data_IF_553263326632
#
_entry.id   IF_553263326632
#
_cell.length_a   1.000
_cell.length_b   1.000
_cell.length_c   1.000
_cell.angle_alpha   90.00
_cell.angle_beta   90.00
_cell.angle_gamma   90.00
#
_symmetry.space_group_name_H-M   'P 1'
#
loop_
_entity.id
_entity.type
_entity.pdbx_description
1 polymer ?
#
# COMPACT_ATOMS: atom_id res chain seq x y z
N UNK A 1 -8.72 -14.20 13.59
CA UNK A 1 -8.51 -13.54 12.11
C UNK A 1 -9.46 -12.80 12.14
N UNK A 2 -10.64 -12.83 11.89
CA UNK A 2 -11.97 -11.48 11.46
C UNK A 2 -11.32 -10.08 12.53
N UNK A 3 -11.26 -10.14 13.59
CA UNK A 3 -11.06 -8.57 14.31
C UNK A 3 -10.41 -8.07 13.39
N UNK A 4 -8.88 -8.69 13.39
CA UNK A 4 -7.68 -7.83 12.87
C UNK A 4 -8.14 -7.07 11.13
N UNK A 5 -9.16 -8.08 10.90
CA UNK A 5 -9.64 -7.31 9.55
C UNK A 5 -10.80 -6.12 9.46
N UNK A 6 -10.70 -6.07 10.33
CA UNK A 6 -11.76 -4.85 10.67
C UNK A 6 -11.14 -3.74 11.15
N UNK A 7 -9.62 -3.71 11.77
CA UNK A 7 -9.16 -2.54 11.65
C UNK A 7 -8.76 -1.48 10.52
N UNK A 8 -8.31 -2.11 9.38
CA UNK A 8 -8.41 -1.23 7.94
C UNK A 8 -9.74 -0.39 7.85
N UNK A 9 -10.70 -1.03 8.40
CA UNK A 9 -12.04 -0.15 7.71
C UNK A 9 -12.30 0.78 8.97
N UNK A 10 -12.11 0.57 10.77
CA UNK A 10 -11.71 1.65 11.29
C UNK A 10 -11.12 2.35 10.60
N UNK A 11 -9.65 2.63 10.77
CA UNK A 11 -8.83 3.47 10.55
C UNK A 11 -8.91 4.24 8.62
N UNK A 12 -9.88 4.01 8.04
CA UNK A 12 -10.33 4.19 6.91
C UNK A 12 -11.47 5.08 7.30
N UNK A 13 -12.18 4.57 8.35
CA UNK A 13 -13.53 5.48 8.81
C UNK A 13 -13.11 7.24 9.48
N UNK A 14 -11.98 7.07 10.43
CA UNK A 14 -11.48 7.80 11.49
C UNK A 14 -10.29 8.74 10.54
N UNK A 15 -9.83 8.26 9.54
CA UNK A 15 -8.52 8.98 8.26
C UNK A 15 -8.81 9.50 7.40
N UNK A 16 -9.99 8.69 6.55
CA UNK A 16 -10.66 9.60 5.80
C UNK A 16 -11.07 11.00 5.61
N UNK A 17 -11.92 11.31 6.43
CA UNK A 17 -11.90 12.82 6.70
C UNK A 17 -10.87 13.79 7.04
N UNK A 18 -9.84 13.47 7.77
CA UNK A 18 -8.95 14.08 8.28
C UNK A 18 -7.69 13.81 6.58
N UNK A 19 -7.74 12.95 6.27
CA UNK A 19 -6.59 12.74 4.83
C UNK A 19 -7.80 13.82 3.95
N UNK A 20 -9.15 13.72 3.95
CA UNK A 20 -9.67 14.64 2.92
C UNK A 20 -9.50 16.10 3.51
N UNK A 21 -9.61 16.46 4.22
CA UNK A 21 -9.21 17.77 5.31
C UNK A 21 -7.86 18.30 4.28
N UNK A 22 -7.15 17.53 4.97
CA UNK A 22 -5.22 17.76 4.43
C UNK A 22 -5.27 18.30 3.05
N UNK A 23 -5.52 17.45 2.18
CA UNK A 23 -5.60 17.63 0.74
C UNK A 23 -6.52 18.73 0.14
N UNK A 24 -7.42 19.34 0.32
CA UNK A 24 -8.16 20.30 0.88
C UNK A 24 -7.09 21.86 0.77
N UNK A 25 -6.74 21.53 2.42
CA UNK A 25 -6.21 22.43 2.84
C UNK A 25 -4.58 22.65 2.19
N UNK A 26 -3.98 21.84 1.44
CA UNK A 26 -3.13 21.99 0.46
C UNK A 26 -3.20 22.37 -0.61
N UNK A 27 -4.24 22.31 -1.27
CA UNK A 27 -4.75 22.99 -2.26
C UNK A 27 -4.95 24.48 -2.15
N UNK A 28 -5.65 24.74 -1.08
CA UNK A 28 -6.20 26.02 -0.56
C UNK A 28 -4.79 27.03 -1.04
N UNK A 29 -4.01 26.28 -0.21
CA UNK A 29 -2.17 26.55 0.03
C UNK A 29 -1.27 26.93 -1.49
N UNK A 30 -2.15 26.08 -2.20
CA UNK A 30 -1.65 26.18 -3.99
C UNK A 30 -0.42 25.03 -3.83
N UNK A 31 0.02 24.41 -2.35
CA UNK A 31 0.71 23.23 -2.31
C UNK A 31 0.58 21.95 -2.70
N UNK A 32 -0.66 21.64 -3.15
CA UNK A 32 -0.99 20.18 -3.42
C UNK A 32 0.20 19.32 -4.37
N UNK A 33 0.25 18.23 -3.96
CA UNK A 33 1.31 17.52 -4.44
C UNK A 33 0.55 17.03 -5.81
N UNK A 34 1.19 16.96 -7.28
CA UNK A 34 0.99 16.35 -8.24
C UNK A 34 0.44 14.62 -8.39
N UNK A 35 -0.93 14.35 -9.08
CA UNK A 35 -1.55 13.00 -8.99
C UNK A 35 -0.28 12.11 -8.67
N UNK A 36 0.65 12.21 -9.48
CA UNK A 36 1.75 10.91 -9.37
C UNK A 36 2.71 10.71 -8.06
N UNK A 37 2.93 11.91 -7.35
CA UNK A 37 3.74 12.28 -6.21
C UNK A 37 2.34 12.02 -5.05
N UNK A 38 1.41 11.73 -5.12
CA UNK A 38 0.68 10.92 -4.50
C UNK A 38 0.84 9.58 -4.19
N UNK A 39 0.09 9.32 -5.42
CA UNK A 39 1.10 7.69 -5.53
C UNK A 39 2.03 7.28 -5.04
N UNK A 40 3.55 8.08 -5.11
CA UNK A 40 4.56 7.44 -4.58
C UNK A 40 4.91 7.83 -3.17
N UNK A 41 4.00 8.58 -2.35
CA UNK A 41 3.60 8.94 -1.02
C UNK A 41 3.04 7.82 -0.04
N UNK A 42 1.75 6.99 -1.33
CA UNK A 42 1.42 6.16 -0.85
C UNK A 42 1.87 4.80 -0.93
N UNK A 43 3.21 4.26 -2.25
CA UNK A 43 3.68 3.30 -2.01
C UNK A 43 4.24 3.63 -1.05
N UNK A 44 5.23 4.31 -0.49
CA UNK A 44 6.12 4.55 0.39
C UNK A 44 5.84 4.31 1.52
N UNK A 45 4.71 5.02 1.95
CA UNK A 45 4.15 4.42 3.23
C UNK A 45 3.82 2.32 3.67
N UNK A 46 2.75 1.93 2.50
CA UNK A 46 3.36 0.51 2.50
C UNK A 46 4.42 0.16 2.55
N UNK A 47 5.60 0.79 1.90
CA UNK A 47 6.57 0.17 2.29
C UNK A 47 7.52 0.18 3.73
N UNK A 48 6.63 1.24 4.37
CA UNK A 48 7.42 1.71 5.65
C UNK A 48 6.42 0.30 6.79
N UNK A 49 5.27 0.79 6.63
CA UNK A 49 3.93 -0.47 6.87
C UNK A 49 4.72 -1.75 7.04
N UNK A 50 5.15 -2.54 6.04
CA UNK A 50 5.89 -3.56 6.38
C UNK A 50 7.00 -3.32 6.54
N UNK A 51 8.14 -2.95 6.77
CA UNK A 51 9.26 -2.47 7.60
C UNK A 51 9.02 -2.68 8.98
N UNK A 52 8.23 -2.32 9.44
CA UNK A 52 7.59 -1.84 10.93
C UNK A 52 7.14 -3.66 11.00
N UNK A 53 6.83 -4.26 10.64
CA UNK A 53 6.38 -5.55 10.79
C UNK A 53 7.63 -6.50 10.83
N UNK A 54 8.77 -6.24 9.67
CA UNK A 54 9.80 -6.86 9.99
C UNK A 54 10.76 -6.49 11.01
N UNK A 55 10.87 -4.96 11.37
CA UNK A 55 11.21 -4.55 12.67
C UNK A 55 11.52 -5.57 13.90
N UNK A 56 9.92 -5.14 14.09
CA UNK A 56 8.80 -6.02 15.37
C UNK A 56 9.14 -7.53 15.43
N UNK A 57 9.05 -8.46 14.26
CA UNK A 57 9.40 -9.27 14.30
C UNK A 57 11.01 -9.60 14.80
N UNK A 58 12.34 -8.69 13.91
CA UNK A 58 13.49 -9.14 14.50
C UNK A 58 13.59 -8.56 15.70
N UNK A 59 13.17 -8.08 16.37
CA UNK A 59 13.12 -7.62 17.93
C UNK A 59 12.79 -8.15 19.00
N UNK A 60 11.48 -8.65 18.44
CA UNK A 60 10.91 -9.90 19.43
C UNK A 60 10.81 -11.40 19.24
N UNK A 61 12.22 -11.55 18.06
CA UNK A 61 12.44 -13.12 18.02
C UNK A 61 12.71 -14.13 18.84
N UNK A 62 13.61 -13.74 19.99
CA UNK A 62 13.97 -14.26 21.22
C UNK A 62 12.22 -14.75 21.96
N UNK A 63 11.14 -13.67 21.77
CA UNK A 63 9.86 -14.24 22.75
C UNK A 63 8.96 -14.83 21.43
N UNK A 64 9.36 -15.20 20.43
CA UNK A 64 8.12 -15.72 19.44
C UNK A 64 7.22 -15.18 19.28
N UNK A 65 6.70 -13.85 20.14
CA UNK A 65 5.52 -13.72 19.36
C UNK A 65 5.36 -12.04 19.41
N UNK A 66 5.26 -11.58 18.55
CA UNK A 66 5.04 -10.12 18.24
C UNK A 66 4.14 -9.53 18.99
N UNK A 67 4.28 -8.39 19.16
CA UNK A 67 3.30 -7.61 20.07
C UNK A 67 2.54 -6.91 19.10
N UNK A 68 0.93 -6.65 19.66
CA UNK A 68 -0.28 -6.38 18.77
C UNK A 68 -0.17 -4.86 18.39
N UNK A 69 1.12 -3.86 18.57
CA UNK A 69 1.15 -2.87 19.12
C UNK A 69 1.76 -2.35 17.10
N UNK A 70 2.69 -3.42 16.72
CA UNK A 70 3.13 -3.64 15.35
C UNK A 70 2.10 -3.83 13.89
N UNK A 71 1.39 -4.39 14.36
CA UNK A 71 0.23 -5.04 13.72
C UNK A 71 -0.77 -3.94 13.67
N UNK A 72 -1.13 -2.89 14.52
CA UNK A 72 -1.77 -2.12 14.32
C UNK A 72 -0.75 -0.38 13.77
N UNK A 73 0.25 -0.28 13.92
CA UNK A 73 1.23 0.70 12.87
C UNK A 73 1.06 -0.11 11.68
N UNK A 74 1.78 -1.18 11.18
CA UNK A 74 1.61 -1.77 9.75
C UNK A 74 0.08 -1.39 8.86
N UNK A 75 -0.73 -1.61 9.83
CA UNK A 75 -2.16 -1.33 9.41
C UNK A 75 -2.49 -0.15 9.19
N UNK A 76 -2.11 1.03 10.29
CA UNK A 76 -2.07 2.81 9.68
C UNK A 76 -1.46 2.93 9.17
N UNK A 77 -0.10 2.52 8.92
CA UNK A 77 0.75 2.55 7.51
C UNK A 77 0.54 2.88 5.79
N UNK A 78 -0.37 0.83 6.17
CA UNK A 78 -1.17 0.96 5.00
C UNK A 78 -2.39 1.64 4.32
N UNK A 79 -3.28 1.72 5.21
CA UNK A 79 -4.60 2.48 5.57
C UNK A 79 -4.15 3.90 5.05
N UNK A 80 -3.10 4.66 5.41
CA UNK A 80 -2.62 5.78 5.05
C UNK A 80 -1.93 6.17 3.65
N UNK A 81 -2.15 5.18 3.26
CA UNK A 81 -1.17 4.93 2.31
C UNK A 81 -2.71 4.66 1.11
N UNK A 82 -3.34 3.36 1.47
CA UNK A 82 -4.90 3.53 0.93
C UNK A 82 -5.52 4.62 0.35
N UNK A 83 -5.65 5.44 1.35
CA UNK A 83 -6.48 6.48 1.47
C UNK A 83 -5.75 7.56 0.55
N UNK A 84 -5.09 7.34 -0.10
CA UNK A 84 -4.16 8.48 -0.96
C UNK A 84 -3.85 7.87 -2.52
N UNK A 85 -3.90 6.61 -2.44
CA UNK A 85 -4.23 6.08 -3.71
C UNK A 85 -5.62 5.84 -4.08
N UNK A 86 -6.41 5.01 -3.46
CA UNK A 86 -7.42 5.05 -3.96
C UNK A 86 -8.46 6.26 -4.20
N UNK A 87 -8.67 7.52 -4.04
CA UNK A 87 -9.63 8.30 -4.60
C UNK A 87 -8.44 9.16 -5.97
N UNK A 88 -7.44 8.94 -6.15
CA UNK A 88 -6.62 9.62 -6.82
C UNK A 88 -6.64 8.46 -7.68
N UNK A 89 -6.48 7.19 -7.78
CA UNK A 89 -6.54 6.12 -9.10
C UNK A 89 -7.84 6.16 -9.84
N UNK A 90 -8.97 5.97 -9.06
CA UNK A 90 -10.17 6.64 -10.01
C UNK A 90 -10.51 7.60 -10.31
N UNK A 91 -9.67 8.87 -10.01
CA UNK A 91 -9.97 10.36 -10.64
C UNK A 91 -8.95 10.27 -12.15
N UNK A 92 -7.60 9.11 -11.96
CA UNK A 92 -6.79 9.48 -12.84
C UNK A 92 -7.68 8.61 -14.12
N UNK A 93 -8.19 7.49 -14.02
CA UNK A 93 -8.84 6.64 -14.91
C UNK A 93 -9.60 7.47 -15.55
N UNK A 94 -10.55 8.51 -15.14
CA UNK A 94 -11.60 9.26 -15.41
C UNK A 94 -11.22 10.34 -16.36
N UNK A 95 -10.18 10.91 -15.64
CA UNK A 95 -9.33 12.29 -15.99
C UNK A 95 -8.94 12.35 -17.32
N UNK A 96 -8.63 11.03 -17.50
CA UNK A 96 -7.44 10.88 -18.57
C UNK A 96 -7.53 9.84 -19.92
N UNK A 97 -9.11 9.75 -19.78
CA UNK A 97 -9.81 8.53 -20.46
C UNK A 97 -10.03 9.19 -21.79
N UNK A 98 -9.77 8.84 -22.74
CA UNK A 98 -10.93 9.23 -23.42
C UNK A 98 -12.64 9.18 -23.54
N UNK A 99 -13.25 9.92 -23.41
CA UNK A 99 -14.42 9.71 -22.92
C UNK A 99 -15.64 8.90 -23.75
N UNK A 100 -15.02 8.20 -24.93
CA UNK A 100 -15.67 7.13 -25.44
C UNK A 100 -15.25 6.19 -25.03
N UNK A 101 -14.33 5.77 -24.28
CA UNK A 101 -13.18 4.44 -23.82
C UNK A 101 -13.55 4.44 -22.26
N UNK A 102 -14.19 5.49 -21.60
CA UNK A 102 -13.92 5.25 -20.23
C UNK A 102 -14.37 4.24 -19.28
N UNK A 103 -15.31 3.64 -19.80
CA UNK A 103 -16.14 1.99 -19.82
C UNK A 103 -14.52 0.74 -19.65
N UNK A 104 -14.20 1.11 -20.67
CA UNK A 104 -12.59 -0.06 -21.07
C UNK A 104 -11.63 0.38 -20.07
N UNK A 105 -11.18 1.30 -20.31
CA UNK A 105 -10.00 1.65 -19.03
C UNK A 105 -10.46 1.41 -18.07
N UNK A 106 -11.74 2.18 -16.98
CA UNK A 106 -11.71 1.45 -15.87
C UNK A 106 -12.38 -0.60 -15.63
N UNK A 107 -12.55 -0.79 -16.96
CA UNK A 107 -12.58 -2.68 -17.14
C UNK A 107 -11.04 -2.56 -16.66
N UNK A 108 -10.20 -1.81 -17.32
CA UNK A 108 -8.56 -2.30 -17.35
C UNK A 108 -7.90 -2.05 -15.42
N UNK A 109 -8.47 -0.94 -15.32
CA UNK A 109 -8.19 -0.72 -13.93
C UNK A 109 -8.74 -1.93 -12.89
N UNK A 110 -9.79 -2.37 -13.09
CA UNK A 110 -10.22 -3.68 -12.09
C UNK A 110 -9.78 -5.23 -12.72
N UNK A 111 -9.11 -5.08 -13.65
CA UNK A 111 -8.31 -6.39 -14.01
C UNK A 111 -6.84 -6.13 -13.40
N UNK A 112 -6.74 -4.85 -13.69
CA UNK A 112 -5.61 -4.95 -12.77
C UNK A 112 -5.25 -5.50 -11.04
N UNK A 113 -6.19 -5.23 -10.52
CA UNK A 113 -6.48 -5.35 -9.11
C UNK A 113 -6.99 -6.84 -8.97
N UNK A 114 -7.50 -7.32 -9.56
CA UNK A 114 -7.61 -8.85 -9.76
C UNK A 114 -6.23 -9.26 -9.90
N UNK A 115 -5.61 -9.02 -10.72
CA UNK A 115 -4.11 -9.51 -11.38
C UNK A 115 -3.50 -9.56 -9.93
N UNK A 116 -3.40 -8.26 -9.17
CA UNK A 116 -2.60 -8.16 -8.09
C UNK A 116 -3.31 -8.78 -6.99
N UNK A 117 -4.43 -9.18 -6.76
CA UNK A 117 -5.08 -10.31 -5.95
C UNK A 117 -4.61 -11.53 -6.19
N UNK A 118 -4.48 -12.03 -7.48
CA UNK A 118 -4.03 -13.34 -7.76
C UNK A 118 -2.63 -13.30 -7.23
N UNK A 119 -1.63 -12.59 -7.44
CA UNK A 119 0.14 -11.98 -7.62
C UNK A 119 0.00 -12.48 -5.74
N UNK A 120 -0.65 -11.46 -4.96
CA UNK A 120 -0.80 -11.44 -3.52
C UNK A 120 -1.44 -13.14 -2.77
N UNK A 121 -2.12 -13.98 -3.55
CA UNK A 121 -2.56 -15.56 -3.04
C UNK A 121 -1.33 -15.86 -3.32
N UNK A 122 -0.14 -15.89 -4.32
CA UNK A 122 0.78 -16.90 -4.60
C UNK A 122 1.93 -16.09 -4.04
N UNK A 123 1.56 -15.33 -3.38
CA UNK A 123 2.87 -14.39 -1.75
C UNK A 123 2.49 -14.95 -1.04
N UNK A 124 0.94 -15.06 -0.72
CA UNK A 124 0.66 -15.66 0.75
C UNK A 124 1.46 -17.13 0.47
N UNK A 125 1.01 -17.75 -0.32
CA UNK A 125 1.75 -19.42 0.08
C UNK A 125 3.32 -18.92 0.17
N UNK A 126 4.04 -18.52 -0.48
CA UNK A 126 5.69 -18.13 0.11
C UNK A 126 5.45 -17.98 1.68
N UNK A 127 4.65 -17.19 2.21
CA UNK A 127 4.33 -17.44 3.71
C UNK A 127 3.89 -17.82 4.20
N UNK A 128 3.34 -19.34 4.09
CA UNK A 128 2.39 -20.14 4.42
C UNK A 128 3.95 -21.49 4.69
N UNK A 129 3.54 -21.24 6.50
CA UNK A 129 4.43 -22.29 6.97
C UNK A 129 3.89 -23.36 7.16
N UNK A 130 4.85 -24.66 6.54
CA UNK A 130 4.01 -26.58 6.38
C UNK A 130 3.46 -26.41 7.78
N UNK A 131 2.66 -27.52 7.60
CA UNK A 131 1.62 -27.79 8.91
C UNK A 131 2.64 -28.71 9.77
N UNK A 132 3.86 -29.40 9.39
CA UNK A 132 4.53 -30.22 10.18
C UNK A 132 5.67 -29.17 11.00
N UNK A 133 5.90 -27.96 10.69
CA UNK A 133 6.53 -27.06 11.54
C UNK A 133 5.86 -26.21 12.70
N UNK A 134 6.08 -27.12 13.96
CA UNK A 134 5.56 -26.58 15.01
C UNK A 134 6.26 -25.71 16.18
N UNK A 135 7.30 -25.24 15.33
CA UNK A 135 8.15 -24.68 16.26
C UNK A 135 8.41 -22.64 15.90
N UNK A 136 7.11 -22.07 16.88
CA UNK A 136 6.64 -20.67 16.40
C UNK A 136 7.95 -19.93 15.77
N UNK A 137 9.65 -19.47 15.64
CA UNK A 137 10.63 -19.50 15.89
C UNK A 137 10.81 -19.28 14.14
N UNK A 138 10.24 -20.57 13.48
CA UNK A 138 10.76 -21.25 11.88
C UNK A 138 9.87 -20.17 11.49
N UNK A 139 8.34 -20.67 12.00
CA UNK A 139 7.54 -19.33 11.22
C UNK A 139 7.89 -17.94 11.10
N UNK A 140 8.23 -17.21 12.34
CA UNK A 140 8.63 -15.81 12.27
C UNK A 140 9.74 -15.55 11.20
N UNK A 141 10.49 -16.33 11.09
CA UNK A 141 11.63 -16.26 10.18
C UNK A 141 11.02 -16.24 8.91
N UNK A 142 10.25 -16.88 8.25
CA UNK A 142 10.09 -17.24 7.04
C UNK A 142 8.56 -16.11 6.97
N UNK A 143 8.25 -15.62 7.81
CA UNK A 143 7.25 -14.53 7.61
C UNK A 143 7.83 -13.33 7.51
N UNK A 144 8.82 -13.06 8.38
CA UNK A 144 9.81 -12.15 7.87
C UNK A 144 11.14 -11.90 6.65
N UNK A 145 11.21 -13.18 6.29
CA UNK A 145 11.70 -12.61 5.02
C UNK A 145 10.84 -12.17 4.06
N UNK A 146 9.78 -13.22 3.41
CA UNK A 146 8.94 -12.70 2.82
C UNK A 146 8.55 -11.18 2.83
N UNK A 147 8.36 -10.84 3.60
CA UNK A 147 8.05 -9.40 4.32
C UNK A 147 8.84 -8.17 3.90
N UNK A 148 10.07 -8.77 4.39
CA UNK A 148 11.50 -8.48 4.08
C UNK A 148 11.76 -7.67 2.68
N UNK A 149 11.40 -8.80 1.66
CA UNK A 149 11.78 -8.97 -0.08
C UNK A 149 10.93 -8.40 -0.39
N UNK A 150 9.46 -9.39 -0.15
CA UNK A 150 8.67 -8.66 -1.07
C UNK A 150 7.92 -7.04 -0.70
N UNK A 151 7.34 -7.15 0.58
CA UNK A 151 6.79 -6.26 1.27
C UNK A 151 7.80 -5.10 1.28
N UNK A 152 8.92 -4.73 1.71
CA UNK A 152 10.03 -4.00 1.67
C UNK A 152 10.61 -3.77 0.15
N UNK A 153 11.39 -4.55 -0.09
CA UNK A 153 12.50 -4.52 -1.18
C UNK A 153 11.67 -4.15 -2.50
N UNK A 154 10.74 -5.08 -2.37
CA UNK A 154 10.51 -5.24 -3.79
C UNK A 154 9.35 -3.60 -4.08
N UNK A 155 8.60 -3.19 -2.74
CA UNK A 155 7.65 -2.09 -2.54
C UNK A 155 8.44 -1.14 -3.00
N UNK A 156 9.46 -0.89 -2.23
CA UNK A 156 10.71 0.43 -2.21
C UNK A 156 11.23 0.54 -3.43
N UNK A 157 11.37 -0.51 -4.88
CA UNK A 157 12.34 -0.46 -5.55
C UNK A 157 10.65 -0.23 -6.86
N UNK A 158 9.76 -0.64 -6.36
CA UNK A 158 8.62 0.35 -6.99
C UNK A 158 8.36 1.51 -6.63
N UNK A 159 8.23 2.19 -5.35
CA UNK A 159 8.63 3.61 -5.27
C UNK A 159 9.30 4.28 -5.95
N UNK A 160 10.65 3.64 -5.45
CA UNK A 160 11.87 4.77 -6.57
C UNK A 160 11.48 4.46 -8.10
N UNK A 161 11.29 3.54 -8.73
CA UNK A 161 10.67 3.39 -9.91
C UNK A 161 9.78 4.40 -10.37
N UNK A 162 8.73 4.45 -9.68
CA UNK A 162 7.82 5.78 -10.10
C UNK A 162 8.33 6.84 -9.57
N UNK A 163 9.22 7.02 -8.79
CA UNK A 163 9.45 8.48 -8.39
C UNK A 163 10.26 8.90 -9.46
N UNK A 164 10.99 8.15 -10.39
CA UNK A 164 11.64 8.49 -11.42
C UNK A 164 11.29 8.34 -12.56
N UNK A 165 9.92 8.27 -12.45
CA UNK A 165 8.83 8.13 -13.35
C UNK A 165 8.14 9.44 -13.53
N UNK A 166 7.84 9.97 -12.44
CA UNK A 166 7.50 11.60 -12.08
C UNK A 166 7.60 12.30 -13.38
N UNK A 167 8.74 12.46 -13.33
CA UNK A 167 8.76 13.72 -14.66
C UNK A 167 8.70 13.68 -15.78
N UNK A 168 8.34 12.08 -15.90
CA UNK A 168 8.06 12.21 -17.18
C UNK A 168 6.55 11.54 -17.66
N UNK A 169 5.61 11.29 -16.17
CA UNK A 169 4.37 11.26 -16.00
C UNK A 169 3.81 12.53 -16.05
N UNK A 170 4.45 13.32 -15.32
CA UNK A 170 4.32 14.52 -15.16
C UNK A 170 4.02 16.02 -16.50
N UNK A 171 5.16 15.26 -17.40
CA UNK A 171 5.27 15.91 -19.26
C UNK A 171 3.48 15.47 -19.80
N UNK A 172 3.48 13.82 -19.73
CA UNK A 172 2.40 13.36 -20.46
C UNK A 172 0.68 13.81 -19.90
N UNK A 173 0.87 14.38 -19.02
CA UNK A 173 -0.59 14.57 -17.81
C UNK A 173 -0.34 15.84 -18.59
N UNK A 174 -0.23 16.61 -19.04
CA UNK A 174 -0.78 17.91 -19.99
C UNK A 174 -1.75 18.75 -18.85
N UNK A 175 -1.42 18.99 -17.61
CA UNK A 175 -1.78 20.12 -16.48
C UNK A 175 -2.79 19.39 -15.63
N UNK A 176 -3.10 18.33 -16.17
CA UNK A 176 -4.23 17.70 -15.08
C UNK A 176 -3.14 17.48 -13.83
N UNK A 177 -4.08 18.17 -12.75
CA UNK A 177 -3.75 18.04 -11.08
C UNK A 177 -4.45 16.86 -10.63
#
# INVERSE_FOLDING_TARGET
>A
TSQFQAVNPLYIMLLAPVFSWIWMKLRKVGKEPRTPMKFVWGLAQMALGYGVIVIGAKFFAGNAVLPIIFLLLMYLFHTTGELSLSPVGLSLVTKLSPGKIVGFVMGTWFLSIAFAHKIAGELGKLAAVPEDVTHPQTSLAAFTDVYLIWGVYVVLAATVALLALVPILKKWMHEIH
#
